data_IF_243902432488
#
_entry.id   IF_243902432488
#
_cell.length_a   1.000
_cell.length_b   1.000
_cell.length_c   1.000
_cell.angle_alpha   90.00
_cell.angle_beta   90.00
_cell.angle_gamma   90.00
#
_symmetry.space_group_name_H-M   'P 1'
#
loop_
_entity.id
_entity.type
_entity.pdbx_description
1 polymer ?
#
# COMPACT_ATOMS: atom_id res chain seq x y z
N UNK A 1 -7.53 -32.05 2.75
CA UNK A 1 -8.41 -31.16 2.03
C UNK A 1 -8.34 -30.22 2.92
N UNK A 2 -6.86 -29.09 3.18
CA UNK A 2 -6.38 -28.20 3.76
C UNK A 2 -5.38 -27.19 2.96
N UNK A 3 -5.63 -27.51 1.50
CA UNK A 3 -4.03 -26.55 1.03
C UNK A 3 -4.68 -25.78 -0.28
N UNK A 4 -5.72 -26.15 -0.65
CA UNK A 4 -6.29 -24.98 -1.56
C UNK A 4 -6.62 -23.63 -1.23
N UNK A 5 -7.09 -23.67 0.03
CA UNK A 5 -7.60 -22.44 0.77
C UNK A 5 -6.19 -21.44 0.65
N UNK A 6 -4.69 -22.35 1.35
CA UNK A 6 -4.13 -21.36 1.25
C UNK A 6 -3.36 -20.41 0.23
N UNK A 7 -3.49 -21.42 -0.86
CA UNK A 7 -2.96 -20.67 -1.86
C UNK A 7 -3.68 -19.42 -2.73
N UNK A 8 -4.96 -19.63 -2.43
CA UNK A 8 -5.83 -18.50 -3.01
C UNK A 8 -5.67 -17.00 -1.78
N UNK A 9 -5.41 -17.78 -0.90
CA UNK A 9 -5.15 -16.59 0.59
C UNK A 9 -3.64 -15.86 0.25
N UNK A 10 -2.69 -16.79 -0.01
CA UNK A 10 -1.22 -16.97 -0.56
C UNK A 10 -0.98 -15.74 -1.10
N UNK A 11 -1.65 -15.70 -2.44
CA UNK A 11 -1.83 -14.99 -3.87
C UNK A 11 -2.02 -13.14 -3.48
N UNK A 12 -2.93 -13.50 -2.75
CA UNK A 12 -3.84 -12.50 -2.25
C UNK A 12 -2.81 -11.46 -1.45
N UNK A 13 -2.50 -12.05 -0.23
CA UNK A 13 -1.17 -11.31 0.64
C UNK A 13 -0.04 -11.09 -0.06
N UNK A 14 0.17 -11.96 -1.23
CA UNK A 14 1.44 -11.17 -2.20
C UNK A 14 1.02 -10.18 -2.99
N UNK A 15 0.06 -10.04 -3.43
CA UNK A 15 -0.51 -8.85 -4.09
C UNK A 15 -0.55 -7.61 -3.25
N UNK A 16 -0.87 -8.13 -2.29
CA UNK A 16 -0.74 -6.59 -1.48
C UNK A 16 0.59 -6.48 -0.64
N UNK A 17 1.12 -7.46 -0.91
CA UNK A 17 2.94 -6.69 -0.26
C UNK A 17 3.43 -6.27 -1.22
N UNK A 18 3.22 -7.14 -2.63
CA UNK A 18 3.75 -6.18 -4.04
C UNK A 18 3.66 -4.85 -4.14
N UNK A 19 1.79 -4.88 -4.14
CA UNK A 19 1.26 -3.00 -3.76
C UNK A 19 1.93 -2.01 -3.25
N UNK A 20 1.78 -2.65 -1.74
CA UNK A 20 2.49 -1.87 -0.51
C UNK A 20 3.57 -2.12 -1.09
N UNK A 21 4.94 -2.83 -1.49
CA UNK A 21 6.33 -2.38 -1.88
C UNK A 21 6.39 -1.55 -2.91
N UNK A 22 5.48 -1.54 -3.68
CA UNK A 22 5.03 -0.20 -4.81
C UNK A 22 5.11 0.61 -4.39
N UNK A 23 3.81 1.15 -3.27
CA UNK A 23 3.86 2.47 -2.84
C UNK A 23 5.29 2.49 -2.36
N UNK A 24 5.88 2.37 -1.56
CA UNK A 24 6.86 2.12 -0.80
C UNK A 24 8.15 3.15 -1.59
N UNK A 25 8.44 1.82 -2.86
CA UNK A 25 9.39 2.38 -3.24
C UNK A 25 9.01 3.70 -4.48
N UNK A 26 7.57 3.75 -4.61
CA UNK A 26 7.33 5.37 -5.04
C UNK A 26 7.42 6.44 -4.50
N UNK A 27 7.70 5.85 -3.72
CA UNK A 27 7.96 7.33 -2.80
C UNK A 27 6.65 8.14 -2.92
N UNK A 28 5.69 7.63 -2.12
CA UNK A 28 4.34 8.32 -2.08
C UNK A 28 4.47 8.85 -0.94
N UNK A 29 3.93 10.34 -1.20
CA UNK A 29 3.66 11.23 0.11
C UNK A 29 2.03 11.32 0.24
N UNK A 30 2.47 12.26 1.89
CA UNK A 30 0.56 12.71 2.31
C UNK A 30 -0.18 13.62 0.68
N UNK A 31 0.71 14.20 0.01
CA UNK A 31 0.72 15.13 -1.20
C UNK A 31 0.14 14.49 -2.19
N UNK A 32 0.76 13.44 -2.31
CA UNK A 32 0.80 12.45 -3.57
C UNK A 32 -0.98 12.05 -3.83
N UNK A 33 -1.33 11.70 -5.05
CA UNK A 33 -2.33 11.64 -5.41
C UNK A 33 -2.92 9.98 -6.43
N UNK A 34 -4.14 9.12 -5.85
CA UNK A 34 -4.02 7.91 -6.56
C UNK A 34 -4.07 7.96 -8.52
N UNK A 35 -4.87 9.31 -8.91
CA UNK A 35 -4.25 9.92 -9.99
C UNK A 35 -2.87 9.50 -10.81
N UNK A 36 -2.12 10.57 -9.80
CA UNK A 36 -0.63 10.13 -10.49
C UNK A 36 -0.18 8.54 -9.93
N UNK A 37 -0.50 8.18 -8.75
CA UNK A 37 0.00 6.74 -9.15
C UNK A 37 -0.37 5.87 -10.18
N UNK A 38 -1.98 6.11 -10.23
CA UNK A 38 -2.16 5.11 -11.86
C UNK A 38 -1.51 5.54 -12.89
N UNK A 39 -1.38 6.95 -13.07
CA UNK A 39 -0.57 7.11 -14.53
C UNK A 39 0.85 6.62 -14.61
N UNK A 40 1.27 6.74 -13.20
CA UNK A 40 3.18 6.36 -13.41
C UNK A 40 3.02 4.60 -13.52
N UNK A 41 2.47 4.31 -12.77
CA UNK A 41 2.46 2.65 -12.30
C UNK A 41 1.57 2.10 -12.72
N UNK A 42 0.35 2.62 -13.42
CA UNK A 42 -0.52 1.72 -14.23
C UNK A 42 -0.43 0.66 -15.24
N UNK A 43 0.74 0.68 -15.73
CA UNK A 43 1.73 -0.61 -16.29
C UNK A 43 2.56 -1.88 -15.75
N UNK A 44 2.47 -1.18 -14.45
CA UNK A 44 3.37 -1.90 -13.85
C UNK A 44 2.90 -3.39 -13.51
N UNK A 45 3.03 -4.71 -13.49
CA UNK A 45 2.29 -5.84 -13.37
C UNK A 45 2.36 -5.95 -11.76
N UNK A 46 2.69 -5.20 -10.84
CA UNK A 46 2.41 -5.08 -9.35
C UNK A 46 1.05 -4.29 -9.33
N UNK A 47 0.79 -3.65 -9.83
CA UNK A 47 -0.49 -2.53 -9.88
C UNK A 47 -1.43 -3.24 -10.63
N UNK A 48 -1.13 -4.06 -11.65
CA UNK A 48 -2.39 -4.80 -12.08
C UNK A 48 -2.65 -6.21 -11.55
N UNK A 49 -1.88 -6.84 -10.33
CA UNK A 49 -2.27 -7.69 -9.44
C UNK A 49 -3.73 -7.35 -8.45
N UNK A 50 -4.04 -5.74 -8.20
CA UNK A 50 -5.13 -5.58 -7.75
C UNK A 50 -6.14 -4.86 -8.82
N UNK A 51 -7.14 -5.75 -9.51
CA UNK A 51 -7.88 -5.31 -10.53
C UNK A 51 -8.94 -4.97 -10.23
N UNK A 52 -9.32 -4.37 -8.76
CA UNK A 52 -10.74 -3.55 -8.60
C UNK A 52 -9.86 -1.96 -8.11
N UNK A 53 -9.98 -1.60 -9.02
CA UNK A 53 -9.96 0.16 -8.50
C UNK A 53 -10.31 0.65 -7.45
N UNK A 54 -11.25 0.04 -6.56
CA UNK A 54 -11.93 0.84 -5.33
C UNK A 54 -11.24 -0.01 -4.33
N UNK A 55 -10.57 -1.43 -4.95
CA UNK A 55 -9.32 -1.92 -3.62
C UNK A 55 -7.64 -1.14 -3.49
N UNK A 56 -7.49 -1.00 -5.17
CA UNK A 56 -6.55 0.23 -5.29
C UNK A 56 -6.38 1.22 -4.41
N UNK A 57 -7.52 2.08 -4.55
CA UNK A 57 -7.77 3.27 -4.07
C UNK A 57 -7.82 2.92 -2.29
N UNK A 58 -8.50 2.47 -1.95
CA UNK A 58 -8.98 1.90 -0.42
C UNK A 58 -7.39 1.69 -0.42
N UNK A 59 -6.27 0.38 -0.92
CA UNK A 59 -5.10 0.40 -0.22
C UNK A 59 -4.17 1.57 -0.45
N UNK A 60 -4.21 2.56 -1.16
CA UNK A 60 -3.64 3.74 -1.56
C UNK A 60 -3.89 4.56 -0.48
N UNK A 61 -5.13 5.34 0.12
CA UNK A 61 -5.79 5.84 1.13
C UNK A 61 -5.13 5.53 2.15
N UNK A 62 -5.27 3.84 2.49
CA UNK A 62 -4.53 3.32 3.92
C UNK A 62 -3.54 3.78 4.19
N UNK A 63 -2.31 3.59 2.91
CA UNK A 63 -0.65 3.85 2.74
C UNK A 63 -0.60 5.11 3.25
N UNK A 64 -1.71 6.06 2.65
CA UNK A 64 -1.43 7.31 3.09
C UNK A 64 -1.59 7.47 4.49
N UNK A 65 -2.75 7.03 5.29
CA UNK A 65 -3.25 7.17 6.66
C UNK A 65 -2.04 6.38 7.37
N UNK A 66 -1.50 5.80 7.05
CA UNK A 66 -0.28 4.77 7.79
C UNK A 66 0.49 5.66 8.23
N UNK A 67 1.15 6.29 6.54
CA UNK A 67 2.42 7.56 6.93
C UNK A 67 1.97 8.46 7.78
N UNK A 68 0.97 9.18 7.60
CA UNK A 68 0.18 10.12 8.53
C UNK A 68 0.62 9.79 9.81
N UNK A 69 -0.15 8.73 10.27
CA UNK A 69 -0.01 7.91 11.20
C UNK A 69 1.29 7.69 12.00
N UNK A 70 2.33 6.93 11.31
CA UNK A 70 3.71 6.92 11.04
C UNK A 70 4.31 8.07 11.38
N UNK A 71 4.01 9.24 11.12
CA UNK A 71 4.66 10.53 11.15
C UNK A 71 4.91 11.03 12.56
N UNK A 72 2.79 10.92 13.04
CA UNK A 72 2.77 11.82 14.05
C UNK A 72 2.83 10.48 14.97
N UNK A 73 3.38 9.52 15.15
CA UNK A 73 3.87 8.31 15.99
C UNK A 73 5.47 9.00 16.17
N UNK A 74 6.05 9.15 15.21
CA UNK A 74 7.56 9.52 15.91
C UNK A 74 7.75 10.92 16.09
N UNK A 75 6.85 11.65 15.83
CA UNK A 75 6.82 13.52 16.69
C UNK A 75 6.68 12.81 18.06
N UNK A 76 5.40 12.10 18.15
CA UNK A 76 5.38 12.10 19.95
C UNK A 76 6.58 11.07 20.49
N UNK A 77 6.77 9.83 19.85
CA UNK A 77 7.83 9.04 20.82
C UNK A 77 9.51 10.30 20.66
N UNK A 78 9.59 11.20 19.71
CA UNK A 78 10.98 11.64 20.12
C UNK A 78 10.44 12.80 21.10
N UNK A 79 9.20 13.30 21.51
CA UNK A 79 8.88 13.83 22.49
C UNK A 79 8.91 13.25 23.44
N UNK A 80 8.33 12.62 24.29
CA UNK A 80 8.71 11.40 25.18
C UNK A 80 10.07 11.23 25.62
N UNK A 81 11.18 10.72 24.41
CA UNK A 81 12.09 11.29 25.22
C UNK A 81 13.47 11.93 25.14
N UNK A 82 12.18 13.44 25.70
CA UNK A 82 13.06 14.83 26.10
C UNK A 82 12.82 14.99 27.41
#
# INVERSE_FOLDING_TARGET
MKEEHKEKQSKLLQAKDQYRKLLEESKITSRSTFKEFCDKYGRDQRFKQVLKKNDQEHFFNQFINVLKKRDKENRMRLRKMR
#
